data_IF_559441392120
#
_entry.id   IF_559441392120
#
_cell.length_a   1.000
_cell.length_b   1.000
_cell.length_c   1.000
_cell.angle_alpha   90.00
_cell.angle_beta   90.00
_cell.angle_gamma   90.00
#
_symmetry.space_group_name_H-M   'P 1'
#
loop_
_entity.id
_entity.type
_entity.pdbx_description
1 polymer ?
#
# COMPACT_ATOMS: atom_id res chain seq x y z
N UNK A 1 -16.05 12.05 -1.37
CA UNK A 1 -15.97 11.16 -2.00
C UNK A 1 -15.69 9.69 -0.97
N UNK A 2 -15.94 8.82 -1.43
CA UNK A 2 -15.69 7.45 -0.53
C UNK A 2 -15.08 6.48 -1.23
N UNK A 3 -13.62 6.11 -0.64
CA UNK A 3 -12.34 5.44 -1.44
C UNK A 3 -11.96 4.12 -0.62
N UNK A 4 -12.15 3.03 -1.32
CA UNK A 4 -11.54 1.75 -0.63
C UNK A 4 -10.06 1.67 -0.57
N UNK A 5 -8.98 1.95 0.37
CA UNK A 5 -7.84 1.30 0.74
C UNK A 5 -7.72 0.42 1.11
N UNK A 6 -6.42 -0.28 0.88
CA UNK A 6 -5.55 -1.06 1.30
C UNK A 6 -4.04 -0.97 1.86
N UNK A 7 -4.14 -1.83 3.07
CA UNK A 7 -2.63 -1.67 4.00
C UNK A 7 -2.60 -2.80 4.72
N UNK A 8 -1.84 -3.50 3.62
CA UNK A 8 -1.37 -4.93 4.09
C UNK A 8 -2.42 -5.90 4.36
N UNK A 9 -2.98 -5.86 3.57
CA UNK A 9 -4.76 -7.04 3.64
C UNK A 9 -5.25 -6.17 3.73
N UNK A 10 -5.56 -5.31 4.91
CA UNK A 10 -7.08 -4.81 4.99
C UNK A 10 -7.49 -3.64 4.45
N UNK A 11 -9.04 -3.44 4.42
CA UNK A 11 -9.46 -2.60 3.95
C UNK A 11 -10.19 -1.67 4.44
N UNK A 12 -10.02 -0.66 4.50
CA UNK A 12 -10.64 0.39 4.58
C UNK A 12 -11.61 1.67 4.18
N UNK A 13 -12.91 1.78 4.14
CA UNK A 13 -13.24 2.64 3.87
C UNK A 13 -12.89 4.34 4.18
N UNK A 14 -12.26 5.09 3.53
CA UNK A 14 -11.92 6.16 3.64
C UNK A 14 -12.42 7.44 3.06
N UNK A 15 -13.64 8.17 3.92
CA UNK A 15 -14.31 9.36 3.30
C UNK A 15 -13.06 10.74 3.34
N UNK A 16 -13.36 10.90 2.01
CA UNK A 16 -12.77 12.55 1.63
C UNK A 16 -13.38 13.51 0.97
N UNK A 17 -13.13 14.69 1.03
CA UNK A 17 -13.18 15.83 0.00
C UNK A 17 -13.13 16.03 -1.33
N UNK A 18 -11.85 15.34 -1.91
CA UNK A 18 -11.10 15.21 -2.86
C UNK A 18 -10.18 16.32 -2.99
N UNK A 19 -10.30 17.47 -2.24
CA UNK A 19 -9.39 18.47 -2.53
C UNK A 19 -7.69 17.82 -1.57
N UNK A 20 -8.17 16.99 -1.02
CA UNK A 20 -6.80 16.92 -0.26
C UNK A 20 -5.94 15.95 -1.12
N UNK A 21 -4.86 16.15 -0.69
CA UNK A 21 -3.86 15.42 -1.82
C UNK A 21 -3.30 14.10 -1.00
N UNK A 22 -2.52 13.47 -2.67
CA UNK A 22 -2.51 11.84 -2.34
C UNK A 22 -1.76 11.45 -1.33
N UNK A 23 -0.85 12.41 -0.79
CA UNK A 23 -0.15 11.84 0.55
C UNK A 23 -1.39 12.06 1.60
N UNK A 24 -2.35 12.45 2.12
CA UNK A 24 -2.81 12.64 3.20
C UNK A 24 -3.56 11.20 2.90
N UNK A 25 -4.39 10.89 1.98
CA UNK A 25 -4.97 9.24 1.66
C UNK A 25 -4.27 8.32 2.29
N UNK A 26 -3.06 8.43 1.77
CA UNK A 26 -2.19 7.09 2.34
C UNK A 26 -1.61 7.41 3.92
N UNK A 27 -1.50 8.65 4.75
CA UNK A 27 -1.46 8.99 5.83
C UNK A 27 -2.99 8.54 7.04
N UNK A 28 -3.78 8.99 6.45
CA UNK A 28 -4.74 8.89 6.89
C UNK A 28 -5.23 7.57 6.81
N UNK A 29 -5.06 6.57 5.99
CA UNK A 29 -5.28 4.99 6.10
C UNK A 29 -4.38 4.53 6.73
N UNK A 30 -3.14 4.85 6.69
CA UNK A 30 -2.01 4.22 7.68
C UNK A 30 -2.73 4.55 8.93
N UNK A 31 -3.12 5.70 9.56
CA UNK A 31 -3.60 6.17 10.88
C UNK A 31 -4.57 5.30 11.49
N UNK A 32 -5.75 5.14 10.56
CA UNK A 32 -6.74 3.91 10.31
C UNK A 32 -6.14 2.55 10.55
N UNK A 33 -5.41 2.11 10.03
CA UNK A 33 -4.58 0.66 9.93
C UNK A 33 -4.01 0.29 11.40
N UNK A 34 -3.45 1.41 12.03
CA UNK A 34 -2.73 1.08 13.11
C UNK A 34 -4.22 1.28 14.47
N UNK A 35 -5.26 2.15 13.75
CA UNK A 35 -6.69 2.07 15.36
C UNK A 35 -7.51 0.74 15.17
N UNK A 36 -7.16 0.45 13.93
CA UNK A 36 -7.77 -1.30 13.85
C UNK A 36 -6.87 -2.20 14.43
N UNK A 37 -5.52 -1.99 14.70
CA UNK A 37 -4.55 -3.06 14.90
C UNK A 37 -4.59 -2.92 16.77
N UNK A 38 -5.70 -2.59 17.42
CA UNK A 38 -5.56 -2.37 18.94
C UNK A 38 -3.88 -2.20 19.74
N UNK A 39 -3.32 -0.94 19.71
CA UNK A 39 -2.56 -0.36 20.34
C UNK A 39 -1.18 -1.42 20.75
N UNK A 40 -0.25 -2.22 20.52
CA UNK A 40 0.83 -2.47 21.01
C UNK A 40 1.87 -2.51 20.01
N UNK A 41 2.70 -1.05 20.28
CA UNK A 41 4.10 -0.76 20.07
C UNK A 41 4.33 -1.50 18.40
N UNK A 42 3.27 -0.80 17.70
CA UNK A 42 3.96 -0.98 15.86
C UNK A 42 5.27 -0.12 15.94
N UNK A 43 6.15 -0.34 15.41
CA UNK A 43 7.40 0.51 14.56
C UNK A 43 6.44 1.68 13.56
N UNK A 44 7.02 2.73 13.83
CA UNK A 44 6.39 4.09 13.07
C UNK A 44 6.84 3.66 11.39
N UNK A 45 5.88 3.47 10.94
CA UNK A 45 5.95 3.58 9.79
C UNK A 45 5.66 4.64 8.77
N UNK A 46 6.23 4.10 7.54
CA UNK A 46 6.32 5.43 6.69
C UNK A 46 5.68 4.73 5.54
N UNK A 47 4.55 6.04 4.46
CA UNK A 47 4.12 5.71 3.31
C UNK A 47 5.20 5.94 2.27
N UNK A 48 5.45 4.40 1.94
CA UNK A 48 6.69 4.63 0.46
C UNK A 48 5.71 5.02 -0.77
N UNK A 49 4.43 4.79 -0.84
CA UNK A 49 3.86 4.83 -2.37
C UNK A 49 1.91 4.67 -2.00
N UNK A 50 1.51 5.45 -2.72
CA UNK A 50 0.04 5.09 -3.01
C UNK A 50 -0.46 4.81 -4.62
N UNK A 51 -0.74 3.84 -4.98
CA UNK A 51 -1.27 3.05 -5.98
C UNK A 51 -2.61 2.50 -6.59
N UNK A 52 -3.11 3.28 -7.44
CA UNK A 52 -4.29 2.45 -7.74
C UNK A 52 -4.29 0.75 -7.64
N UNK A 53 -5.21 -0.15 -7.44
CA UNK A 53 -5.31 -1.81 -7.50
C UNK A 53 -5.29 -1.66 -8.08
N UNK A 54 -6.48 -1.62 -9.55
CA UNK A 54 -6.37 -2.06 -11.22
C UNK A 54 -5.26 -0.89 -11.48
N UNK A 55 -4.45 -1.62 -12.20
CA UNK A 55 -3.40 -1.50 -13.12
C UNK A 55 -2.16 -1.30 -12.70
N UNK A 56 -2.35 -1.09 -11.19
CA UNK A 56 -1.21 -0.72 -10.36
C UNK A 56 -0.57 0.87 -10.51
N UNK A 57 -1.00 2.28 -11.30
CA UNK A 57 -0.69 3.11 -11.74
C UNK A 57 -0.51 3.78 -10.15
N UNK A 58 0.92 4.05 -10.15
CA UNK A 58 1.88 5.24 -9.33
C UNK A 58 0.86 6.52 -9.36
N UNK A 59 0.27 7.25 -8.12
CA UNK A 59 -0.12 8.46 -7.66
C UNK A 59 0.99 9.21 -7.13
N UNK A 60 1.09 10.15 -7.72
CA UNK A 60 1.71 11.70 -7.21
C UNK A 60 1.30 12.02 -6.12
N UNK A 61 2.31 12.26 -4.82
CA UNK A 61 1.79 12.37 -3.40
C UNK A 61 0.96 13.91 -3.72
N UNK A 62 1.84 14.66 -4.38
CA UNK A 62 0.85 16.20 -4.29
C UNK A 62 -0.24 16.55 -5.34
N UNK A 63 -0.75 15.39 -6.10
CA UNK A 63 -1.68 15.08 -6.82
C UNK A 63 -3.09 15.37 -6.07
N UNK A 64 -4.10 16.28 -6.37
CA UNK A 64 -5.53 16.52 -5.32
C UNK A 64 -6.21 14.96 -5.62
N UNK A 65 -6.59 14.62 -4.75
CA UNK A 65 -7.35 12.94 -4.68
C UNK A 65 -8.26 13.11 -5.93
N UNK A 66 -9.29 14.25 -6.08
CA UNK A 66 -10.36 14.48 -6.87
C UNK A 66 -9.64 14.52 -8.54
N UNK A 67 -8.03 14.90 -8.80
CA UNK A 67 -8.21 14.56 -9.93
C UNK A 67 -7.56 13.58 -10.71
N UNK A 68 -7.35 12.40 -9.51
CA UNK A 68 -6.74 11.01 -10.32
C UNK A 68 -7.55 9.73 -9.76
N UNK A 69 -8.55 10.08 -8.60
CA UNK A 69 -9.18 9.53 -8.02
C UNK A 69 -10.59 9.42 -8.38
N UNK A 70 -11.54 8.04 -8.54
CA UNK A 70 -13.03 8.00 -8.76
C UNK A 70 -13.49 8.25 -7.42
N UNK A 71 -14.92 8.31 -7.39
CA UNK A 71 -16.10 7.60 -6.61
C UNK A 71 -15.99 5.94 -6.72
N UNK A 72 -15.44 5.49 -5.31
CA UNK A 72 -15.09 4.20 -4.88
C UNK A 72 -14.47 3.21 -5.66
N UNK A 73 -13.16 4.22 -5.79
CA UNK A 73 -12.07 3.29 -6.60
C UNK A 73 -11.37 2.84 -5.45
N UNK A 74 -10.67 1.94 -6.14
CA UNK A 74 -9.70 1.03 -4.82
C UNK A 74 -8.49 1.07 -4.95
N UNK A 75 -7.72 1.58 -4.07
CA UNK A 75 -6.14 1.72 -4.02
C UNK A 75 -5.57 1.47 -3.27
N UNK A 76 -4.21 0.99 -2.72
CA UNK A 76 -3.40 0.23 -2.23
C UNK A 76 -1.98 1.31 -1.94
N UNK A 77 -1.78 1.36 -0.57
CA UNK A 77 -0.85 1.93 0.30
C UNK A 77 -0.08 1.02 -0.01
N UNK A 78 1.35 1.59 0.08
CA UNK A 78 2.76 0.40 0.13
C UNK A 78 3.21 1.51 1.17
N UNK A 79 4.11 0.33 2.51
CA UNK A 79 4.79 0.87 3.45
C UNK A 79 5.88 0.70 3.06
N UNK A 80 6.91 1.49 3.62
CA UNK A 80 8.73 1.53 3.47
C UNK A 80 9.12 -0.02 3.69
N UNK A 81 8.60 -0.82 4.80
CA UNK A 81 8.95 -1.81 5.09
C UNK A 81 8.29 -2.92 4.20
N UNK A 82 7.71 -2.77 3.35
CA UNK A 82 6.60 -3.82 2.14
C UNK A 82 7.95 -3.96 1.66
N UNK A 83 9.19 -2.67 0.90
CA UNK A 83 9.96 -2.53 0.07
C UNK A 83 11.19 -3.77 0.26
N UNK A 84 11.31 -3.83 1.42
CA UNK A 84 12.58 -4.97 2.57
C UNK A 84 12.00 -6.28 2.26
N UNK A 85 12.39 -6.94 1.22
CA UNK A 85 13.14 -8.03 1.11
C UNK A 85 13.48 -8.45 -0.22
N UNK A 86 14.12 -7.85 -0.91
CA UNK A 86 14.47 -8.78 -2.33
C UNK A 86 15.07 -10.21 -1.25
N UNK A 87 14.57 -11.06 -1.64
CA UNK A 87 15.15 -12.30 -1.49
C UNK A 87 15.98 -12.54 -3.00
N UNK A 88 17.39 -12.40 -2.38
CA UNK A 88 18.72 -12.29 -3.40
C UNK A 88 19.26 -13.84 -2.97
N UNK A 89 19.02 -14.39 -2.77
CA UNK A 89 19.16 -15.92 -3.31
C UNK A 89 19.48 -16.25 -4.55
N UNK A 90 19.89 -16.81 -5.44
CA UNK A 90 20.23 -17.76 -6.49
C UNK A 90 19.38 -19.06 -5.95
N UNK A 91 18.21 -19.19 -6.75
CA UNK A 91 17.49 -20.72 -6.53
C UNK A 91 18.65 -21.38 -7.99
N UNK A 92 19.86 -21.96 -7.08
CA UNK A 92 20.49 -23.07 -7.08
C UNK A 92 20.08 -24.02 -7.89
N UNK A 93 19.60 -24.66 -9.05
CA UNK A 93 18.74 -25.59 -9.08
C UNK A 93 19.84 -26.89 -9.14
N UNK A 94 19.12 -27.91 -7.78
CA UNK A 94 20.29 -28.71 -7.31
C UNK A 94 20.40 -29.70 -8.47
N UNK A 95 21.80 -30.11 -8.66
CA UNK A 95 21.89 -30.81 -9.68
C UNK A 95 21.52 -32.60 -8.99
N UNK A 96 21.01 -33.38 -9.98
CA UNK A 96 20.19 -34.48 -9.62
C UNK A 96 21.45 -35.42 -10.82
N UNK A 97 22.35 -35.82 -9.91
CA UNK A 97 23.07 -36.92 -10.65
C UNK A 97 22.03 -38.43 -11.50
N UNK A 98 22.33 -38.40 -12.79
CA UNK A 98 21.39 -39.26 -13.54
C UNK A 98 22.15 -40.81 -13.12
N UNK A 99 21.91 -41.68 -12.02
CA UNK A 99 21.99 -42.93 -12.33
C UNK A 99 21.87 -43.69 -13.64
N UNK A 100 23.18 -43.80 -13.88
CA UNK A 100 23.42 -44.88 -15.06
C UNK A 100 23.21 -46.39 -14.55
#
# INVERSE_FOLDING_TARGET
MKLSVRVRGDWFAVPCKGTEKVTWLGEESLRRYYKSKSRTGHAQEKVYEVRKAKGAAILDPDDAIKDVLDENDFVTVVLDSDISSPVTGPAEPVYVEEKS
#
